data_IF_423263619529
#
_entry.id   IF_423263619529
#
_cell.length_a   1.000
_cell.length_b   1.000
_cell.length_c   1.000
_cell.angle_alpha   90.00
_cell.angle_beta   90.00
_cell.angle_gamma   90.00
#
_symmetry.space_group_name_H-M   'P 1'
#
loop_
_entity.id
_entity.type
_entity.pdbx_description
1 polymer ?
#
# COMPACT_ATOMS: atom_id res chain seq x y z
N UNK A 1 5.34 28.38 -7.64
CA UNK A 1 4.36 29.48 -6.65
C UNK A 1 4.11 28.75 -5.15
N UNK A 2 4.57 29.09 -4.27
CA UNK A 2 4.26 28.16 -2.63
C UNK A 2 3.71 30.03 -2.21
N UNK A 3 2.46 29.36 -1.91
CA UNK A 3 1.63 30.43 -1.23
C UNK A 3 1.48 30.29 0.04
N UNK A 4 2.12 31.34 0.90
CA UNK A 4 2.41 30.65 2.39
C UNK A 4 1.12 30.36 2.92
N UNK A 5 -0.18 30.42 2.45
CA UNK A 5 -1.74 30.32 3.61
C UNK A 5 -2.28 28.99 2.80
N UNK A 6 -1.81 28.24 2.03
CA UNK A 6 -2.07 27.25 1.67
C UNK A 6 -1.03 26.13 1.47
N UNK A 7 -1.66 24.61 1.51
CA UNK A 7 -0.71 23.66 2.27
C UNK A 7 0.11 23.44 0.35
N UNK A 8 1.63 23.04 0.99
CA UNK A 8 2.80 22.97 0.09
C UNK A 8 2.38 22.05 -1.09
N UNK A 9 2.84 22.26 -2.03
CA UNK A 9 2.38 21.22 -3.15
C UNK A 9 2.86 20.13 -2.74
N UNK A 10 3.97 19.82 -2.27
CA UNK A 10 4.25 18.65 -1.68
C UNK A 10 3.66 17.56 -0.52
N UNK A 11 2.87 18.31 0.12
CA UNK A 11 2.08 17.50 1.22
C UNK A 11 1.03 17.39 0.36
N UNK A 12 0.25 18.04 -0.81
CA UNK A 12 -0.97 18.07 -1.93
C UNK A 12 -0.72 16.48 -2.54
N UNK A 13 0.42 16.68 -3.35
CA UNK A 13 1.22 15.26 -3.81
C UNK A 13 1.19 14.21 -3.10
N UNK A 14 1.82 14.05 -1.14
CA UNK A 14 1.75 13.35 -0.90
C UNK A 14 0.94 12.19 -0.36
N UNK A 15 -0.31 13.34 -0.38
CA UNK A 15 -1.74 13.20 -0.16
C UNK A 15 -2.87 12.70 -0.92
N UNK A 16 -2.70 12.82 -2.22
CA UNK A 16 -3.27 12.19 -3.63
C UNK A 16 -3.76 10.46 -3.48
N UNK A 17 -3.43 10.01 -2.97
CA UNK A 17 -4.07 8.63 -3.22
C UNK A 17 -5.01 8.49 -2.19
N UNK A 18 -4.58 9.09 -0.59
CA UNK A 18 -5.48 9.22 0.27
C UNK A 18 -7.13 10.24 0.16
N UNK A 19 -6.85 10.85 -0.98
CA UNK A 19 -7.79 11.76 -1.09
C UNK A 19 -8.77 11.03 -2.33
N UNK A 20 -7.94 10.82 -2.95
CA UNK A 20 -8.98 10.15 -4.46
C UNK A 20 -9.59 8.39 -3.58
N UNK A 21 -8.97 8.46 -2.61
CA UNK A 21 -9.60 6.64 -1.87
C UNK A 21 -10.32 7.11 -0.78
N UNK A 22 -10.66 8.60 -0.76
CA UNK A 22 -11.56 9.39 0.64
C UNK A 22 -11.27 8.92 1.92
N UNK A 23 -10.02 8.78 1.93
CA UNK A 23 -9.37 7.81 3.37
C UNK A 23 -8.96 9.46 4.54
N UNK A 24 -8.59 10.72 3.67
CA UNK A 24 -8.84 12.16 4.59
C UNK A 24 -9.41 12.80 5.42
N UNK A 25 -9.78 13.19 6.26
CA UNK A 25 -10.54 13.73 7.27
C UNK A 25 -11.10 15.01 6.16
N UNK A 26 -12.14 15.24 6.51
CA UNK A 26 -12.72 16.57 5.99
C UNK A 26 -11.96 17.63 6.08
N UNK A 27 -11.26 18.32 6.91
CA UNK A 27 -10.40 19.06 7.03
C UNK A 27 -9.42 18.98 6.02
N UNK A 28 -8.65 17.88 6.07
CA UNK A 28 -7.93 17.70 5.22
C UNK A 28 -7.82 17.85 3.24
N UNK A 29 -8.99 16.80 3.31
CA UNK A 29 -9.68 16.97 2.22
C UNK A 29 -9.92 18.71 1.80
N UNK A 30 -10.49 19.35 2.16
CA UNK A 30 -10.87 20.36 1.70
C UNK A 30 -9.40 20.95 1.62
N UNK A 31 -8.74 21.41 2.28
CA UNK A 31 -7.26 21.99 2.03
C UNK A 31 -6.61 21.42 0.65
N UNK A 32 -6.61 20.11 0.64
CA UNK A 32 -6.32 19.10 -0.61
C UNK A 32 -6.96 19.94 -1.94
N UNK A 33 -8.42 19.65 -1.81
CA UNK A 33 -9.44 20.08 -3.02
C UNK A 33 -9.25 21.81 -3.10
N UNK A 34 -8.79 22.89 -1.98
CA UNK A 34 -8.99 24.01 -2.35
C UNK A 34 -7.69 24.22 -3.16
N UNK A 35 -6.54 23.54 -2.75
CA UNK A 35 -5.09 23.58 -3.58
C UNK A 35 -5.53 23.04 -4.92
N UNK A 36 -5.99 21.96 -5.07
CA UNK A 36 -6.24 21.47 -6.72
C UNK A 36 -6.85 22.32 -7.54
N UNK A 37 -7.70 23.37 -6.99
CA UNK A 37 -8.85 23.93 -7.46
C UNK A 37 -8.07 25.27 -8.59
N UNK A 38 -6.69 25.76 -7.62
CA UNK A 38 -5.96 26.89 -8.37
C UNK A 38 -4.43 26.68 -8.95
N UNK A 39 -4.12 25.25 -8.37
CA UNK A 39 -2.37 24.61 -9.01
C UNK A 39 -2.41 23.80 -9.67
N UNK A 40 -2.22 24.79 -10.87
CA UNK A 40 -1.71 24.44 -12.12
C UNK A 40 -0.55 23.19 -12.30
N UNK A 41 0.14 22.73 -11.66
CA UNK A 41 0.90 21.72 -11.46
C UNK A 41 0.38 20.47 -10.93
N UNK A 42 -0.12 20.68 -9.98
CA UNK A 42 -0.91 19.63 -9.05
C UNK A 42 -1.66 18.87 -9.50
N UNK A 43 -2.42 19.56 -10.62
CA UNK A 43 -4.13 19.13 -10.97
C UNK A 43 -3.74 17.97 -11.83
N UNK A 44 -2.66 18.35 -12.73
CA UNK A 44 -2.61 17.17 -14.11
C UNK A 44 -2.03 15.81 -12.79
N UNK A 45 -1.34 15.89 -11.66
CA UNK A 45 -1.02 14.44 -11.10
C UNK A 45 -2.00 14.23 -10.42
N UNK A 46 -3.06 14.61 -10.22
CA UNK A 46 -4.55 14.25 -9.62
C UNK A 46 -5.26 13.81 -10.47
N UNK A 47 -5.40 14.66 -11.93
CA UNK A 47 -5.92 13.64 -12.88
C UNK A 47 -5.42 12.41 -13.40
N UNK A 48 -4.09 12.19 -13.45
CA UNK A 48 -3.74 11.09 -13.74
C UNK A 48 -3.88 10.12 -13.01
N UNK A 49 -3.26 9.94 -11.50
CA UNK A 49 -3.94 9.16 -10.80
C UNK A 49 -5.62 8.23 -10.29
N UNK A 50 -6.38 10.04 -10.66
CA UNK A 50 -7.52 9.09 -10.59
C UNK A 50 -8.36 8.54 -11.55
N UNK A 51 -7.47 8.70 -13.13
CA UNK A 51 -7.54 7.58 -14.30
C UNK A 51 -6.91 6.44 -14.35
N UNK A 52 -5.56 6.94 -13.57
CA UNK A 52 -5.37 5.22 -12.93
C UNK A 52 -5.54 3.95 -12.65
N UNK A 53 -6.66 5.31 -11.20
CA UNK A 53 -7.38 4.52 -10.31
C UNK A 53 -8.74 3.52 -11.30
N UNK A 54 -9.35 3.93 -12.13
CA UNK A 54 -10.28 3.97 -12.61
C UNK A 54 -10.01 2.79 -13.50
N UNK A 55 -8.96 2.74 -14.64
CA UNK A 55 -8.18 1.64 -15.18
C UNK A 55 -7.97 0.81 -14.50
N UNK A 56 -7.39 0.52 -12.95
CA UNK A 56 -7.11 -0.60 -12.24
C UNK A 56 -8.58 -1.04 -12.19
N UNK A 57 -9.72 -0.77 -11.74
CA UNK A 57 -10.62 -0.97 -11.72
C UNK A 57 -11.50 -1.77 -12.53
N UNK A 58 -11.17 -1.17 -13.80
CA UNK A 58 -12.08 -1.80 -14.87
C UNK A 58 -11.43 -2.99 -15.02
N UNK A 59 -9.68 -3.60 -15.19
CA UNK A 59 -8.99 -4.55 -15.48
C UNK A 59 -9.25 -5.36 -14.39
N UNK A 60 -9.34 -5.25 -13.20
CA UNK A 60 -9.30 -5.70 -12.08
C UNK A 60 -10.82 -6.60 -12.40
N UNK A 61 -11.83 -6.25 -13.07
CA UNK A 61 -13.28 -6.92 -12.97
C UNK A 61 -13.18 -8.39 -14.11
N UNK A 62 -12.22 -9.26 -13.94
CA UNK A 62 -12.56 -10.19 -14.92
C UNK A 62 -12.63 -11.21 -13.61
N UNK A 63 -13.49 -12.80 -13.96
CA UNK A 63 -13.95 -13.44 -12.91
C UNK A 63 -12.69 -13.99 -12.40
N UNK A 64 -12.45 -13.68 -11.16
CA UNK A 64 -11.51 -15.20 -10.51
C UNK A 64 -11.77 -16.35 -10.46
N UNK A 65 -10.77 -17.00 -11.37
CA UNK A 65 -10.60 -18.11 -11.87
C UNK A 65 -11.43 -19.33 -10.63
N UNK A 66 -12.51 -20.80 -10.80
CA UNK A 66 -12.78 -21.24 -9.44
C UNK A 66 -11.85 -21.99 -8.67
N UNK A 67 -10.84 -22.54 -9.66
CA UNK A 67 -9.70 -23.09 -8.75
C UNK A 67 -8.54 -22.29 -8.04
N UNK A 68 -8.40 -20.68 -8.46
CA UNK A 68 -7.81 -19.69 -7.71
C UNK A 68 -8.42 -19.37 -6.15
N UNK A 69 -10.37 -18.94 -6.61
CA UNK A 69 -11.29 -18.68 -5.38
C UNK A 69 -10.95 -19.85 -4.59
N UNK A 70 -11.39 -21.61 -4.87
CA UNK A 70 -11.01 -22.55 -3.95
C UNK A 70 -9.91 -22.88 -2.88
N UNK A 71 -8.35 -22.56 -3.43
CA UNK A 71 -7.62 -22.67 -2.85
C UNK A 71 -7.50 -21.32 -2.12
N UNK A 72 -7.63 -19.55 -2.03
CA UNK A 72 -8.26 -18.97 -1.40
C UNK A 72 -9.18 -19.11 -0.41
N UNK A 73 -9.96 -19.97 -0.39
CA UNK A 73 -10.98 -19.87 0.48
C UNK A 73 -10.40 -21.20 1.58
N UNK A 74 -10.24 -22.05 0.77
CA UNK A 74 -9.17 -22.89 1.20
C UNK A 74 -8.26 -22.88 2.84
N UNK A 75 -7.38 -21.62 2.00
CA UNK A 75 -6.25 -21.19 2.84
C UNK A 75 -6.77 -20.13 3.92
N UNK A 76 -7.86 -19.28 3.53
CA UNK A 76 -8.58 -18.62 5.28
C UNK A 76 -8.64 -19.33 6.27
N UNK A 77 -9.81 -20.65 5.42
CA UNK A 77 -10.30 -21.63 6.57
C UNK A 77 -9.46 -22.31 7.52
N UNK A 78 -8.09 -22.44 6.65
CA UNK A 78 -7.25 -23.28 7.44
C UNK A 78 -6.41 -22.07 8.66
N UNK A 79 -6.16 -20.91 8.01
CA UNK A 79 -5.59 -20.03 8.78
C UNK A 79 -6.60 -19.81 10.36
N UNK A 80 -7.93 -19.63 9.90
CA UNK A 80 -8.90 -19.77 11.10
C UNK A 80 -8.58 -20.43 11.95
N UNK A 81 -8.68 -21.88 11.49
CA UNK A 81 -8.63 -23.08 12.02
C UNK A 81 -7.05 -23.32 12.96
N UNK A 82 -6.35 -22.12 12.56
CA UNK A 82 -4.70 -22.29 13.73
C UNK A 82 -4.41 -23.93 12.76
N UNK A 83 -4.70 -24.06 11.51
CA UNK A 83 -3.94 -25.28 10.34
C UNK A 83 -2.62 -24.26 9.48
N UNK A 84 -1.66 -25.65 9.25
CA UNK A 84 -0.85 -24.67 8.21
C UNK A 84 -1.51 -24.89 6.70
N UNK A 85 -1.08 -23.82 6.16
CA UNK A 85 -1.99 -23.31 4.45
C UNK A 85 -1.60 -24.84 3.83
N UNK A 86 -2.47 -25.19 3.15
CA UNK A 86 -2.33 -25.93 1.97
C UNK A 86 -1.72 -25.49 0.62
N UNK A 87 -0.78 -26.21 0.28
CA UNK A 87 0.26 -25.85 -0.99
C UNK A 87 1.38 -25.08 -1.02
N UNK A 88 1.50 -24.31 0.25
CA UNK A 88 2.56 -23.82 0.47
C UNK A 88 4.03 -24.83 1.05
N UNK A 89 4.39 -25.38 -0.04
CA UNK A 89 5.68 -26.25 0.48
C UNK A 89 6.44 -25.80 1.79
N UNK A 90 6.81 -25.71 2.59
CA UNK A 90 7.17 -24.87 3.51
C UNK A 90 8.59 -24.43 2.95
N UNK A 91 8.16 -23.30 3.45
CA UNK A 91 9.57 -22.03 3.63
C UNK A 91 10.37 -22.89 4.34
N UNK A 92 11.05 -23.62 4.32
CA UNK A 92 12.72 -24.30 5.24
C UNK A 92 13.42 -23.66 4.03
N UNK A 93 13.25 -22.56 3.41
CA UNK A 93 14.76 -22.17 2.69
C UNK A 93 15.26 -21.15 3.20
N UNK A 94 14.69 -20.29 4.46
CA UNK A 94 15.65 -19.39 4.79
C UNK A 94 15.99 -19.54 6.24
N UNK A 95 15.98 -21.06 6.58
CA UNK A 95 16.66 -21.27 7.92
C UNK A 95 17.48 -22.33 7.64
N UNK A 96 18.20 -22.19 6.19
CA UNK A 96 18.84 -23.69 6.08
C UNK A 96 20.66 -22.79 5.99
N UNK A 97 21.15 -21.35 5.91
CA UNK A 97 21.69 -20.63 5.82
C UNK A 97 22.19 -20.18 7.52
N UNK A 98 22.67 -20.96 8.39
CA UNK A 98 23.91 -21.49 8.50
C UNK A 98 24.89 -20.19 7.74
N UNK A 99 24.76 -19.25 8.27
CA UNK A 99 25.47 -18.09 8.67
C UNK A 99 26.02 -17.05 9.87
N UNK A 100 26.62 -17.51 10.76
CA UNK A 100 27.06 -16.94 11.88
C UNK A 100 26.98 -15.44 12.02
N UNK A 101 26.34 -14.75 12.13
CA UNK A 101 26.00 -13.33 12.95
C UNK A 101 25.86 -13.27 14.75
N UNK A 102 26.22 -14.49 15.59
CA UNK A 102 26.22 -14.68 16.66
C UNK A 102 27.23 -14.82 17.54
N UNK A 103 28.03 -13.43 16.91
CA UNK A 103 29.41 -13.20 17.80
C UNK A 103 29.99 -12.06 17.41
N UNK A 104 29.39 -11.00 17.60
CA UNK A 104 29.64 -9.30 17.35
C UNK A 104 28.72 -8.34 18.36
N UNK A 105 28.59 -9.29 19.77
CA UNK A 105 28.69 -8.59 20.48
C UNK A 105 29.83 -9.44 21.66
N UNK A 106 30.76 -9.63 21.49
CA UNK A 106 31.65 -9.86 22.76
C UNK A 106 32.51 -8.82 23.69
N UNK A 107 32.02 -8.78 24.77
CA UNK A 107 32.78 -8.25 25.81
C UNK A 107 33.34 -7.09 25.95
N UNK A 108 32.45 -5.79 26.61
CA UNK A 108 33.40 -4.47 26.98
C UNK A 108 33.70 -5.10 28.50
N UNK A 109 34.95 -4.80 28.48
CA UNK A 109 35.45 -4.78 29.82
C UNK A 109 36.13 -3.80 30.00
N UNK A 110 35.25 -3.00 31.14
CA UNK A 110 35.66 -2.19 32.30
C UNK A 110 34.82 -2.37 33.16
#
# INVERSE_FOLDING_TARGET
MNRPEMIPCDHVIARLWEYIDGELTEEVAAEVRAHLDICSRCFPQYDFQRAFKEFTRRSAQKPMPPELRRRVFEAILAEEAGQPLPGVAERGLIDRLGTGVARLFGRNRH
#
